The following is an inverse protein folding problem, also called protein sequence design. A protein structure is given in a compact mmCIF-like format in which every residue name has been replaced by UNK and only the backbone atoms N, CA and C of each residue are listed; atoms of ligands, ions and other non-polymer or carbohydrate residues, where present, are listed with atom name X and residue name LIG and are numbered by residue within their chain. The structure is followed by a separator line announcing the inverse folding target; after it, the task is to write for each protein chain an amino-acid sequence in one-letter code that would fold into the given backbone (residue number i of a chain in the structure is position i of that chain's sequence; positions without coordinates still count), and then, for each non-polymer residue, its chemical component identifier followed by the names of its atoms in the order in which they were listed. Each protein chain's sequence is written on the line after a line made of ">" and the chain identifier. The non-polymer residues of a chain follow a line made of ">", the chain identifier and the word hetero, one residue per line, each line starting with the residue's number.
data_IF_691555046746
#
_entry.id   IF_691555046746
#
_cell.length_a   1.000
_cell.length_b   1.000
_cell.length_c   1.000
_cell.angle_alpha   90.00
_cell.angle_beta   90.00
_cell.angle_gamma   90.00
#
_symmetry.space_group_name_H-M   'P 1'
#
loop_
_entity.id
_entity.type
_entity.pdbx_description
1 polymer ?
#
# COMPACT_ATOMS: atom_id res chain seq x y z
N UNK A 1 -5.89 7.85 44.02
CA UNK A 1 -6.95 8.89 43.23
C UNK A 1 -6.46 9.61 41.96
N UNK A 2 -5.38 9.91 41.78
CA UNK A 2 -4.24 10.45 40.44
C UNK A 2 -4.49 9.67 39.57
N UNK A 3 -4.62 8.32 39.80
CA UNK A 3 -4.39 7.11 38.74
C UNK A 3 -5.81 6.90 38.51
N UNK A 4 -6.77 6.44 38.72
CA UNK A 4 -8.12 6.28 38.01
C UNK A 4 -8.87 7.94 37.69
N UNK A 5 -8.07 9.09 37.74
CA UNK A 5 -8.78 9.76 36.87
C UNK A 5 -7.96 10.22 35.54
N UNK A 6 -7.11 9.98 35.46
CA UNK A 6 -6.48 9.33 33.95
C UNK A 6 -6.51 8.45 33.68
N UNK A 7 -7.07 7.33 34.01
CA UNK A 7 -8.02 6.44 33.28
C UNK A 7 -9.32 6.88 32.90
N UNK A 8 -9.94 7.60 33.31
CA UNK A 8 -10.89 7.86 32.89
C UNK A 8 -10.87 9.12 32.37
N UNK A 9 -9.87 9.99 32.34
CA UNK A 9 -9.04 10.62 30.91
C UNK A 9 -8.93 10.06 29.70
N UNK A 10 -8.51 9.19 29.92
CA UNK A 10 -7.85 7.84 28.88
C UNK A 10 -9.19 7.71 28.37
N UNK A 11 -9.82 6.77 28.96
CA UNK A 11 -11.64 6.43 28.40
C UNK A 11 -12.44 7.27 27.82
N UNK A 12 -12.22 8.67 28.49
CA UNK A 12 -13.29 9.52 27.82
C UNK A 12 -12.24 9.72 25.91
N UNK A 13 -11.43 10.53 26.19
CA UNK A 13 -10.39 10.49 25.23
C UNK A 13 -10.67 9.19 23.85
N UNK A 14 -10.49 8.39 24.30
CA UNK A 14 -10.75 7.39 23.66
C UNK A 14 -12.15 6.82 22.75
N UNK A 15 -13.34 7.18 23.98
CA UNK A 15 -14.55 7.20 23.61
C UNK A 15 -15.12 8.40 22.07
N UNK A 16 -14.49 9.42 22.39
CA UNK A 16 -14.50 10.36 21.37
C UNK A 16 -13.61 10.20 20.26
N UNK A 17 -12.25 9.94 20.17
CA UNK A 17 -11.78 9.06 18.59
C UNK A 17 -12.29 8.08 18.36
N UNK A 18 -12.95 7.24 18.98
CA UNK A 18 -13.85 5.99 18.59
C UNK A 18 -15.44 6.53 17.74
N UNK A 19 -15.75 7.51 18.40
CA UNK A 19 -17.18 8.26 17.48
C UNK A 19 -16.35 9.18 16.05
N UNK A 20 -15.40 9.73 16.00
CA UNK A 20 -15.06 10.33 14.81
C UNK A 20 -14.43 8.95 13.99
N UNK A 21 -14.21 8.17 14.03
CA UNK A 21 -13.22 7.30 13.49
C UNK A 21 -14.75 6.25 13.12
N UNK A 22 -15.91 6.39 13.56
CA UNK A 22 -16.62 5.38 13.32
C UNK A 22 -17.55 6.37 12.18
N UNK A 23 -17.29 8.03 12.35
CA UNK A 23 -18.22 8.29 11.06
C UNK A 23 -17.41 8.12 9.59
N UNK A 24 -15.97 8.56 9.66
CA UNK A 24 -15.17 8.06 9.35
C UNK A 24 -14.77 6.84 8.33
N UNK A 25 -15.45 5.75 9.05
CA UNK A 25 -15.42 4.23 8.38
C UNK A 25 -16.64 4.10 7.64
N UNK A 26 -17.55 4.88 8.06
CA UNK A 26 -18.80 4.33 8.09
C UNK A 26 -19.12 5.43 6.54
N UNK A 27 -18.35 6.35 6.63
CA UNK A 27 -18.30 6.96 5.19
C UNK A 27 -17.88 6.62 3.97
N UNK A 28 -17.04 6.03 4.49
CA UNK A 28 -16.32 5.31 3.57
C UNK A 28 -16.63 4.11 2.42
N UNK A 29 -17.97 3.49 3.37
CA UNK A 29 -18.62 2.29 3.02
C UNK A 29 -19.96 2.09 2.61
N UNK A 30 -20.45 3.45 3.68
CA UNK A 30 -21.82 3.18 4.40
C UNK A 30 -23.06 3.90 3.05
N UNK A 31 -21.64 5.50 2.71
CA UNK A 31 -22.99 5.95 1.63
C UNK A 31 -22.42 5.75 0.23
N UNK A 32 -23.80 5.39 -0.58
CA UNK A 32 -24.04 5.30 -2.00
C UNK A 32 -24.43 6.99 -2.36
N UNK A 33 -23.53 7.77 -2.90
CA UNK A 33 -23.43 9.31 -3.27
C UNK A 33 -24.39 9.44 -4.68
N UNK A 34 -25.27 9.86 -4.70
CA UNK A 34 -26.30 9.75 -5.68
C UNK A 34 -25.05 11.11 -7.22
N UNK A 35 -24.14 12.06 -6.81
CA UNK A 35 -23.55 12.70 -7.47
C UNK A 35 -21.63 12.10 -7.75
N UNK A 36 -21.89 11.54 -9.09
CA UNK A 36 -20.59 11.32 -9.12
C UNK A 36 -19.16 12.50 -9.27
N UNK A 37 -19.63 13.80 -9.36
CA UNK A 37 -19.02 14.76 -9.28
C UNK A 37 -18.00 15.11 -8.14
N UNK A 38 -16.33 14.28 -8.60
CA UNK A 38 -15.59 14.80 -7.56
C UNK A 38 -15.04 16.40 -7.39
N UNK A 39 -14.97 17.34 -8.27
CA UNK A 39 -14.21 18.45 -8.39
C UNK A 39 -14.96 19.45 -8.60
N UNK A 40 -14.43 20.56 -8.26
CA UNK A 40 -15.70 22.12 -8.49
C UNK A 40 -15.22 22.15 -9.52
N UNK A 41 -15.76 23.27 -10.52
CA UNK A 41 -15.31 24.05 -11.64
C UNK A 41 -13.95 24.25 -11.95
N UNK A 42 -13.77 25.00 -10.64
CA UNK A 42 -12.21 25.56 -10.84
C UNK A 42 -10.65 24.26 -10.78
N UNK A 43 -11.30 22.81 -10.30
CA UNK A 43 -10.44 22.04 -10.21
C UNK A 43 -10.73 21.73 -8.71
N UNK A 44 -10.95 22.45 -7.60
CA UNK A 44 -10.75 21.88 -6.11
C UNK A 44 -11.56 20.75 -6.07
N UNK A 45 -11.26 20.24 -4.94
CA UNK A 45 -12.09 18.80 -4.78
C UNK A 45 -12.68 18.81 -3.75
N UNK A 46 -14.21 18.80 -3.72
CA UNK A 46 -15.44 19.26 -3.37
C UNK A 46 -14.98 18.40 -1.77
N UNK A 47 -14.88 16.91 -1.45
CA UNK A 47 -14.99 17.08 -0.44
C UNK A 47 -13.81 15.68 0.09
N UNK A 48 -13.28 15.41 0.67
CA UNK A 48 -11.98 14.00 1.12
C UNK A 48 -12.80 12.79 0.85
N UNK A 49 -13.98 12.84 1.89
CA UNK A 49 -14.94 11.82 2.45
C UNK A 49 -15.39 11.12 1.41
N UNK A 50 -16.08 12.41 0.20
CA UNK A 50 -16.69 11.73 -0.58
C UNK A 50 -15.70 11.54 -1.74
N UNK A 51 -14.36 11.62 -2.14
CA UNK A 51 -13.91 10.96 -2.31
C UNK A 51 -13.35 9.47 -2.50
N UNK A 52 -13.36 9.56 -0.71
CA UNK A 52 -13.21 7.83 -0.67
C UNK A 52 -13.98 7.21 -0.84
N UNK A 53 -14.71 7.48 -0.86
CA UNK A 53 -16.76 6.88 -1.03
C UNK A 53 -16.92 6.28 -2.41
N UNK A 54 -16.01 7.30 -3.29
CA UNK A 54 -16.24 7.21 -4.89
C UNK A 54 -15.10 6.48 -5.08
N UNK A 55 -13.91 6.27 -4.44
CA UNK A 55 -12.84 5.17 -5.13
C UNK A 55 -13.27 3.95 -4.14
N UNK A 56 -13.53 4.35 -2.96
CA UNK A 56 -14.40 2.50 -2.28
C UNK A 56 -15.35 1.96 -2.94
N UNK A 57 -16.47 2.86 -3.53
CA UNK A 57 -17.52 1.68 -4.32
C UNK A 57 -17.42 1.63 -5.91
N UNK A 58 -16.56 2.18 -6.37
CA UNK A 58 -16.51 2.19 -8.24
C UNK A 58 -14.83 2.16 -8.24
N UNK A 59 -14.40 1.11 -9.13
CA UNK A 59 -13.54 1.23 -9.78
C UNK A 59 -13.23 2.46 -10.83
N UNK A 60 -11.71 2.96 -10.40
CA UNK A 60 -11.34 4.08 -11.03
C UNK A 60 -10.91 3.64 -12.48
N UNK A 61 -11.36 4.71 -13.42
CA UNK A 61 -10.53 4.08 -15.06
C UNK A 61 -9.16 5.19 -15.05
N UNK A 62 -8.29 4.94 -15.50
CA UNK A 62 -6.77 5.33 -15.77
C UNK A 62 -6.62 6.59 -15.01
N UNK A 63 -7.79 7.72 -16.35
CA UNK A 63 -7.61 9.20 -16.38
C UNK A 63 -8.10 9.36 -14.45
N UNK A 64 -9.34 9.05 -13.91
CA UNK A 64 -9.54 9.18 -12.62
C UNK A 64 -8.31 9.03 -11.47
N UNK A 65 -7.38 8.22 -12.06
CA UNK A 65 -6.35 7.69 -11.22
C UNK A 65 -5.61 9.12 -10.98
N UNK A 66 -5.57 9.39 -12.17
CA UNK A 66 -4.44 10.40 -12.53
C UNK A 66 -5.40 12.16 -11.75
N UNK A 67 -6.00 11.89 -11.95
CA UNK A 67 -6.84 12.98 -11.02
C UNK A 67 -7.09 12.93 -9.35
N UNK A 68 -7.44 11.76 -9.00
CA UNK A 68 -7.36 11.45 -7.60
C UNK A 68 -6.24 10.72 -6.65
N UNK A 69 -5.41 9.99 -7.74
CA UNK A 69 -4.26 9.45 -6.36
C UNK A 69 -3.14 10.69 -6.36
N UNK A 70 -3.49 12.01 -6.82
CA UNK A 70 -2.60 13.15 -5.99
C UNK A 70 -3.00 13.64 -4.85
N UNK A 71 -4.46 13.13 -4.39
CA UNK A 71 -4.88 13.52 -3.38
C UNK A 71 -4.77 12.24 -2.35
N UNK A 72 -4.81 10.98 -2.54
CA UNK A 72 -4.84 9.54 -1.77
C UNK A 72 -3.38 9.68 -1.65
N UNK A 73 -2.33 10.63 -2.02
CA UNK A 73 -0.76 10.53 -1.83
C UNK A 73 -0.69 11.63 -1.21
N UNK A 74 -1.13 13.02 -0.76
CA UNK A 74 -1.07 14.08 -0.38
C UNK A 74 -0.49 14.71 -0.65
N UNK A 75 -0.46 14.80 -2.05
CA UNK A 75 0.06 15.80 -3.02
C UNK A 75 -0.52 16.88 -3.40
N UNK A 76 -1.57 16.83 -3.60
CA UNK A 76 -2.75 18.11 -3.29
C UNK A 76 -3.63 18.25 -1.78
N UNK A 77 -3.57 19.27 -1.53
CA UNK A 77 -4.60 19.80 -0.87
C UNK A 77 -6.01 19.97 -1.63
N UNK A 78 -7.07 19.58 -1.02
CA UNK A 78 -8.26 19.59 -1.83
C UNK A 78 -8.74 21.15 -1.60
N UNK A 79 -8.24 22.30 -1.33
CA UNK A 79 -8.60 23.47 -1.75
C UNK A 79 -7.38 23.98 -3.19
N UNK A 80 -6.58 22.87 -3.84
CA UNK A 80 -5.79 23.61 -5.20
C UNK A 80 -6.69 23.63 -6.39
N UNK A 81 -6.61 24.66 -7.32
CA UNK A 81 -7.34 24.79 -8.21
C UNK A 81 -6.87 24.29 -9.31
N UNK A 82 -7.06 24.22 -10.43
CA UNK A 82 -6.59 23.80 -11.71
C UNK A 82 -5.26 24.99 -12.01
N UNK A 83 -5.55 25.63 -11.75
CA UNK A 83 -4.21 27.22 -11.50
C UNK A 83 -3.17 26.73 -10.31
N UNK A 84 -3.64 26.61 -9.02
CA UNK A 84 -2.17 26.18 -7.88
C UNK A 84 -2.08 24.51 -8.62
N UNK A 85 -2.49 24.14 -8.85
CA UNK A 85 -2.00 22.47 -9.68
C UNK A 85 -0.56 22.25 -10.58
N UNK A 86 -1.25 23.86 -11.28
CA UNK A 86 -0.20 24.23 -12.52
C UNK A 86 1.19 24.45 -11.85
N UNK A 87 0.70 25.38 -11.23
CA UNK A 87 2.11 26.09 -10.92
C UNK A 87 2.70 25.25 -9.28
N UNK A 88 1.93 24.21 -8.73
CA UNK A 88 2.64 23.27 -7.97
C UNK A 88 4.04 22.69 -9.03
N UNK A 89 3.07 21.50 -10.46
CA UNK A 89 3.39 21.00 -10.92
C UNK A 89 5.03 21.71 -11.83
N UNK A 90 4.99 23.18 -12.16
CA UNK A 90 6.04 23.45 -12.22
C UNK A 90 7.38 23.64 -11.27
N UNK A 91 7.04 23.75 -9.88
CA UNK A 91 7.78 23.87 -8.59
C UNK A 91 8.32 22.54 -8.54
N UNK A 92 7.23 21.84 -8.63
CA UNK A 92 7.91 20.46 -8.59
C UNK A 92 9.09 19.75 -9.55
N UNK A 93 9.11 20.07 -10.58
CA UNK A 93 9.89 19.82 -11.98
C UNK A 93 11.04 20.40 -11.62
N UNK A 94 11.14 22.08 -10.68
CA UNK A 94 12.23 22.95 -10.92
C UNK A 94 13.23 22.30 -9.81
N UNK A 95 12.52 21.89 -8.27
CA UNK A 95 13.12 21.02 -7.55
C UNK A 95 13.59 19.39 -7.71
N UNK A 96 12.76 18.39 -8.30
CA UNK A 96 13.24 17.34 -8.52
C UNK A 96 14.52 17.12 -9.11
N UNK A 97 14.79 18.55 -10.54
CA UNK A 97 15.87 18.61 -11.47
C UNK A 97 16.67 18.99 -10.43
N UNK A 98 16.76 19.66 -9.44
CA UNK A 98 18.18 19.96 -8.32
C UNK A 98 18.41 19.17 -7.65
N UNK A 99 17.52 18.37 -7.29
CA UNK A 99 17.75 17.12 -6.36
C UNK A 99 18.65 15.82 -7.18
N UNK A 100 17.96 15.84 -8.13
CA UNK A 100 18.64 15.00 -9.20
C UNK A 100 20.07 15.33 -10.01
N UNK A 101 20.31 16.58 -9.75
CA UNK A 101 21.69 16.91 -10.15
C UNK A 101 22.47 16.30 -9.58
N UNK A 102 22.29 16.38 -7.72
CA UNK A 102 23.51 15.93 -7.38
C UNK A 102 24.02 14.72 -7.25
N UNK A 103 22.95 13.94 -7.59
CA UNK A 103 23.72 12.27 -7.49
C UNK A 103 24.21 12.17 -8.74
N UNK A 104 23.83 12.82 -10.25
CA UNK A 104 24.42 12.56 -11.69
C UNK A 104 25.61 13.29 -11.50
N UNK A 105 26.28 14.53 -10.83
CA UNK A 105 27.32 15.07 -10.89
C UNK A 105 28.46 14.36 -9.68
N UNK A 106 27.91 13.51 -8.82
CA UNK A 106 28.63 12.72 -7.82
C UNK A 106 29.19 11.21 -8.83
N UNK A 107 28.07 10.60 -9.60
CA UNK A 107 28.47 9.58 -10.60
C UNK A 107 29.61 10.01 -11.79
N UNK A 108 29.50 11.28 -11.91
CA UNK A 108 30.25 11.96 -13.12
C UNK A 108 31.93 12.14 -12.46
N UNK A 109 31.66 12.24 -11.61
CA UNK A 109 33.57 12.33 -10.72
C UNK A 109 33.54 10.66 -10.10
N UNK A 110 32.63 9.71 -10.59
CA UNK A 110 33.31 8.85 -10.13
C UNK A 110 33.17 8.90 -8.35
N UNK A 111 32.56 8.98 -7.86
CA UNK A 111 31.79 8.99 -6.22
C UNK A 111 31.55 7.52 -5.68
N UNK A 112 32.21 6.65 -5.95
CA UNK A 112 32.26 5.46 -5.43
C UNK A 112 30.76 4.50 -4.60
N UNK A 113 30.42 5.79 -3.78
CA UNK A 113 28.97 5.59 -2.41
C UNK A 113 27.96 5.55 -3.40
N UNK A 114 27.71 6.44 -4.36
CA UNK A 114 26.72 6.59 -5.50
C UNK A 114 26.81 5.52 -6.65
N UNK A 115 28.18 4.94 -6.99
CA UNK A 115 27.98 4.40 -7.72
C UNK A 115 27.82 2.94 -7.65
N UNK A 116 28.01 2.52 -6.48
CA UNK A 116 27.20 1.42 -5.82
C UNK A 116 25.56 1.23 -5.19
N UNK A 117 25.61 2.50 -4.83
CA UNK A 117 23.92 2.65 -4.51
C UNK A 117 23.26 2.21 -6.32
N UNK A 118 23.75 3.19 -7.03
CA UNK A 118 23.10 3.15 -8.47
C UNK A 118 23.02 1.10 -9.16
N UNK A 119 24.48 0.84 -8.66
CA UNK A 119 23.92 -0.61 -9.17
C UNK A 119 23.13 -1.98 -8.64
N UNK A 120 22.91 -0.84 -7.00
CA UNK A 120 22.16 -2.13 -6.32
C UNK A 120 20.77 -1.63 -6.41
N UNK A 121 20.38 -0.38 -7.14
CA UNK A 121 18.79 -0.12 -7.30
C UNK A 121 18.55 -0.66 -8.97
N UNK A 122 19.50 -0.39 -9.80
CA UNK A 122 19.61 -0.89 -11.04
C UNK A 122 18.76 -2.31 -11.39
N UNK A 123 19.79 -3.32 -10.48
CA UNK A 123 19.63 -4.44 -10.42
C UNK A 123 18.10 -4.82 -9.88
N UNK A 124 17.66 -4.64 -9.01
CA UNK A 124 16.15 -4.17 -8.81
C UNK A 124 14.78 -3.68 -9.72
N UNK A 125 15.72 -2.62 -9.88
CA UNK A 125 14.85 -1.53 -11.48
C UNK A 125 14.54 -2.68 -12.71
N UNK A 126 15.58 -3.35 -12.76
CA UNK A 126 15.84 -4.44 -14.05
C UNK A 126 14.65 -5.52 -13.81
N UNK A 127 14.52 -6.12 -12.76
CA UNK A 127 13.64 -7.23 -12.41
C UNK A 127 12.21 -6.93 -11.79
N UNK A 128 12.00 -5.81 -11.41
CA UNK A 128 10.69 -5.07 -11.22
C UNK A 128 9.75 -5.15 -12.17
N UNK A 129 8.39 -5.81 -12.40
CA UNK A 129 7.63 -5.45 -12.98
C UNK A 129 7.78 -5.48 -14.63
N UNK A 130 8.65 -6.48 -14.62
CA UNK A 130 9.20 -6.52 -16.42
C UNK A 130 8.15 -7.57 -17.56
N UNK A 131 7.11 -7.87 -16.67
CA UNK A 131 5.69 -8.09 -17.98
C UNK A 131 4.64 -7.20 -18.06
N UNK A 132 5.04 -6.40 -17.57
CA UNK A 132 4.12 -4.48 -17.73
C UNK A 132 5.09 -3.69 -18.55
N UNK A 133 4.20 -3.72 -20.00
CA UNK A 133 5.13 -3.41 -21.22
C UNK A 133 5.53 -1.35 -20.89
N UNK A 134 4.20 -1.09 -20.33
CA UNK A 134 4.57 0.37 -19.51
C UNK A 134 5.73 0.81 -18.93
N UNK A 135 5.76 -0.42 -17.83
CA UNK A 135 6.96 -0.36 -16.89
C UNK A 135 8.33 -0.29 -17.40
N UNK A 136 8.59 -1.78 -18.04
CA UNK A 136 9.68 -1.88 -19.15
C UNK A 136 10.16 -0.70 -20.16
N UNK A 137 9.22 0.08 -20.54
CA UNK A 137 9.71 1.49 -21.23
C UNK A 137 9.82 2.57 -20.34
N UNK A 138 9.77 2.28 -18.86
CA UNK A 138 10.27 3.39 -17.87
C UNK A 138 11.01 3.24 -16.94
N UNK A 139 12.08 2.63 -17.21
CA UNK A 139 12.96 1.89 -16.47
C UNK A 139 13.54 2.91 -15.84
N UNK A 140 14.14 4.32 -16.88
CA UNK A 140 14.97 5.61 -16.12
C UNK A 140 14.28 5.89 -15.58
N UNK A 141 12.86 6.19 -15.66
CA UNK A 141 12.62 7.56 -14.60
C UNK A 141 12.48 6.51 -13.25
N UNK A 142 12.37 5.02 -13.04
CA UNK A 142 12.34 4.39 -12.24
C UNK A 142 13.69 4.57 -11.32
N UNK A 143 14.65 4.58 -11.92
CA UNK A 143 16.09 4.73 -11.42
C UNK A 143 16.06 5.98 -11.01
N UNK A 144 15.92 6.92 -11.54
CA UNK A 144 15.83 8.65 -11.56
C UNK A 144 15.19 8.70 -9.52
N UNK A 145 14.02 8.15 -9.97
CA UNK A 145 13.32 8.35 -8.51
C UNK A 145 13.69 7.72 -7.49
N UNK A 146 14.11 6.47 -7.57
CA UNK A 146 14.78 5.54 -6.81
C UNK A 146 16.21 6.11 -6.21
N UNK A 147 17.18 6.79 -7.20
CA UNK A 147 18.59 7.25 -6.92
C UNK A 147 18.39 8.37 -5.75
N UNK A 148 17.21 9.40 -6.42
CA UNK A 148 16.99 10.70 -5.80
C UNK A 148 16.40 10.48 -4.44
N UNK A 149 15.66 9.55 -4.24
CA UNK A 149 14.38 9.44 -2.85
C UNK A 149 16.28 8.61 -2.02
N UNK A 150 16.76 7.66 -2.61
CA UNK A 150 17.84 7.12 -1.69
C UNK A 150 18.97 7.88 -1.20
N UNK A 151 19.44 8.82 -2.16
CA UNK A 151 20.21 9.89 -1.48
C UNK A 151 19.80 10.96 -0.48
N UNK A 152 18.78 11.10 -1.00
CA UNK A 152 18.17 12.15 -0.09
C UNK A 152 17.39 11.39 1.13
N UNK A 153 17.13 10.31 1.66
CA UNK A 153 16.57 9.38 2.65
C UNK A 153 17.78 8.36 2.99
N UNK A 154 18.54 8.41 3.97
CA UNK A 154 19.86 8.00 3.98
C UNK A 154 19.46 6.70 4.40
N UNK A 155 18.90 6.46 5.69
CA UNK A 155 18.33 5.79 6.42
C UNK A 155 16.86 4.99 5.95
N UNK A 156 16.92 3.82 5.61
CA UNK A 156 18.17 3.12 5.48
C UNK A 156 18.29 2.97 3.61
N UNK A 157 18.47 3.97 3.42
CA UNK A 157 18.29 4.25 1.91
C UNK A 157 17.96 3.81 0.85
N UNK A 158 18.31 1.86 0.43
CA UNK A 158 17.58 1.64 -0.25
C UNK A 158 17.51 0.00 0.19
N UNK A 159 16.29 -0.29 0.31
CA UNK A 159 15.71 -1.81 1.01
C UNK A 159 15.03 -2.22 -0.53
N UNK A 160 15.41 -3.72 -0.57
CA UNK A 160 14.62 -4.30 -1.45
C UNK A 160 13.13 -4.26 -1.40
N UNK A 161 12.68 -3.84 -2.92
CA UNK A 161 11.06 -4.43 -2.71
C UNK A 161 10.48 -2.74 -3.06
N UNK A 162 10.94 -1.74 -2.21
CA UNK A 162 11.16 -0.31 -2.63
C UNK A 162 10.51 0.33 -4.23
N UNK A 163 11.28 -0.78 -5.15
CA UNK A 163 10.92 -0.40 -6.29
C UNK A 163 9.81 -0.97 -7.11
N UNK A 164 9.04 -1.93 -6.33
CA UNK A 164 7.68 -2.33 -6.17
C UNK A 164 6.86 -1.39 -6.15
N UNK A 165 6.83 -0.71 -4.81
CA UNK A 165 5.87 0.25 -4.78
C UNK A 165 5.92 2.05 -5.31
N UNK A 166 7.07 1.84 -6.09
CA UNK A 166 7.05 3.47 -7.55
C UNK A 166 6.05 2.71 -8.16
N UNK A 167 6.45 1.60 -8.88
CA UNK A 167 5.86 1.19 -10.12
C UNK A 167 4.37 1.67 -10.44
N UNK A 168 2.88 1.57 -9.15
CA UNK A 168 1.67 1.84 -9.51
C UNK A 168 1.84 3.62 -9.37
N UNK A 169 2.78 4.44 -8.76
CA UNK A 169 2.66 5.38 -8.85
C UNK A 169 3.50 5.99 -10.71
N UNK A 170 4.09 5.32 -10.81
CA UNK A 170 4.85 6.16 -12.33
C UNK A 170 3.82 5.82 -13.42
N UNK A 171 3.32 4.68 -13.09
CA UNK A 171 2.19 4.20 -14.42
C UNK A 171 1.08 5.49 -14.70
N UNK A 172 0.58 5.49 -13.13
CA UNK A 172 -0.53 6.34 -13.10
C UNK A 172 0.17 8.09 -13.31
N UNK A 173 0.97 8.32 -12.83
CA UNK A 173 1.50 10.00 -12.65
C UNK A 173 2.10 10.04 -14.34
N UNK A 174 3.10 9.50 -14.31
CA UNK A 174 3.66 9.43 -15.68
C UNK A 174 4.94 10.54 -16.05
N UNK A 175 4.26 11.26 -15.17
CA UNK A 175 5.84 12.74 -15.15
C UNK A 175 6.59 12.18 -13.85
N UNK A 176 7.85 12.65 -14.33
CA UNK A 176 8.90 12.13 -13.35
C UNK A 176 9.28 12.55 -12.15
N UNK A 177 8.65 13.64 -11.95
CA UNK A 177 8.87 14.83 -10.95
C UNK A 177 7.93 14.52 -10.15
N UNK A 178 6.42 14.99 -10.31
CA UNK A 178 5.51 14.38 -9.62
C UNK A 178 5.36 13.14 -8.86
N UNK A 179 5.94 11.83 -9.50
CA UNK A 179 6.14 10.62 -9.43
C UNK A 179 7.39 10.94 -8.11
N UNK A 180 8.00 11.34 -8.00
CA UNK A 180 9.05 11.68 -7.04
C UNK A 180 8.55 12.00 -5.65
N UNK A 181 7.70 13.28 -5.79
CA UNK A 181 6.91 13.74 -4.44
C UNK A 181 6.02 13.04 -4.10
N UNK A 182 4.98 12.09 -4.90
CA UNK A 182 4.08 11.30 -4.44
C UNK A 182 4.73 9.73 -3.73
N UNK A 183 6.22 9.58 -4.39
CA UNK A 183 6.53 8.34 -3.55
C UNK A 183 7.21 9.07 -2.36
N UNK A 184 7.91 9.64 -2.40
CA UNK A 184 8.19 10.69 -0.92
C UNK A 184 7.04 10.50 -0.03
N UNK A 185 5.94 10.98 -0.12
CA UNK A 185 5.01 11.04 0.70
C UNK A 185 4.35 9.63 1.02
N UNK A 186 4.25 8.32 -0.43
CA UNK A 186 3.93 7.28 0.31
C UNK A 186 5.05 6.71 1.30
N UNK A 187 6.16 6.61 0.94
CA UNK A 187 7.41 6.52 1.68
C UNK A 187 7.09 6.94 3.23
N UNK A 188 6.86 8.11 3.68
CA UNK A 188 6.65 8.51 4.52
C UNK A 188 5.51 7.55 5.28
N UNK A 189 4.92 7.05 4.77
CA UNK A 189 3.93 5.94 5.31
C UNK A 189 4.56 4.69 5.95
N UNK A 190 5.87 4.23 5.06
CA UNK A 190 5.94 2.82 4.47
C UNK A 190 7.47 2.78 5.85
N UNK A 191 8.25 3.74 5.74
CA UNK A 191 9.33 3.68 6.30
C UNK A 191 9.57 3.23 7.58
N UNK A 192 8.90 3.76 8.34
CA UNK A 192 9.27 3.41 9.56
C UNK A 192 8.47 2.24 10.20
N UNK A 193 7.64 1.93 9.06
CA UNK A 193 6.42 0.67 9.41
C UNK A 193 7.02 -0.95 8.72
N UNK A 194 7.71 -0.31 7.35
CA UNK A 194 7.73 -1.41 7.00
C UNK A 194 8.75 -1.96 6.52
N UNK A 195 10.00 -1.09 6.68
CA UNK A 195 11.21 -0.74 6.16
C UNK A 195 12.48 -0.65 7.27
N UNK A 196 11.63 -0.59 8.51
CA UNK A 196 12.66 -0.32 9.39
C UNK A 196 13.43 -1.44 10.18
N UNK A 197 14.56 -1.71 10.29
CA UNK A 197 15.84 -2.23 10.89
C UNK A 197 15.10 -3.43 11.65
N UNK A 198 14.09 -3.28 12.84
CA UNK A 198 13.82 -3.74 13.96
C UNK A 198 12.64 -4.31 13.90
N UNK A 199 11.68 -4.41 12.39
CA UNK A 199 11.06 -5.34 11.93
C UNK A 199 9.87 -5.14 13.06
N UNK A 200 9.62 -4.22 13.93
CA UNK A 200 8.83 -4.49 14.49
C UNK A 200 6.69 -4.24 14.07
N UNK A 201 6.25 -3.34 13.25
CA UNK A 201 5.28 -3.62 12.83
C UNK A 201 5.24 -4.21 11.60
N UNK A 202 5.92 -5.13 10.90
CA UNK A 202 5.33 -6.25 10.24
C UNK A 202 5.70 -7.57 11.14
N UNK A 203 5.89 -7.50 12.37
CA UNK A 203 6.25 -8.64 13.06
C UNK A 203 4.85 -8.55 13.99
N UNK A 204 4.31 -7.51 13.94
CA UNK A 204 3.11 -6.73 14.47
C UNK A 204 1.64 -7.04 13.78
N UNK A 205 2.03 -7.32 12.63
CA UNK A 205 0.80 -7.67 11.13
C UNK A 205 1.05 -9.06 11.03
N UNK A 206 2.17 -9.60 11.65
CA UNK A 206 2.08 -11.07 10.99
C UNK A 206 1.36 -11.74 12.43
N UNK A 207 1.63 -11.19 13.75
CA UNK A 207 0.70 -11.38 14.73
C UNK A 207 -0.44 -11.57 14.50
N UNK A 208 -1.38 -10.27 14.28
CA UNK A 208 -2.40 -9.85 13.91
C UNK A 208 -2.82 -10.69 12.85
N UNK A 209 -2.14 -11.24 11.42
CA UNK A 209 -3.20 -12.26 10.65
C UNK A 209 -3.00 -13.39 11.31
N UNK A 210 -2.44 -14.03 12.01
CA UNK A 210 -2.62 -15.30 12.23
C UNK A 210 -3.95 -14.86 13.74
N UNK A 211 -4.15 -14.46 14.32
CA UNK A 211 -5.25 -14.32 14.77
C UNK A 211 -6.07 -14.07 14.36
N UNK A 212 -6.23 -13.34 13.57
CA UNK A 212 -7.64 -13.10 12.95
C UNK A 212 -8.13 -14.53 11.78
N UNK A 213 -6.61 -15.12 11.25
CA UNK A 213 -7.40 -16.00 10.50
C UNK A 213 -7.27 -16.67 11.29
N UNK A 214 -6.62 -17.55 12.63
CA UNK A 214 -7.24 -18.30 13.21
C UNK A 214 -8.78 -17.86 13.55
N UNK A 215 -9.13 -17.11 14.03
CA UNK A 215 -10.61 -16.90 14.15
C UNK A 215 -11.98 -16.98 13.30
N UNK A 216 -11.08 -16.53 11.96
CA UNK A 216 -12.35 -16.28 10.42
C UNK A 216 -12.20 -17.99 10.36
N UNK A 217 -11.01 -18.46 9.71
CA UNK A 217 -10.87 -19.80 8.93
C UNK A 217 -10.04 -20.92 9.55
N UNK A 218 -10.80 -21.55 10.81
CA UNK A 218 -9.49 -22.14 12.07
C UNK A 218 -9.55 -23.51 11.03
N UNK A 219 -10.05 -24.06 10.70
CA UNK A 219 -9.76 -25.23 9.74
C UNK A 219 -8.84 -25.44 8.42
N UNK A 220 -9.12 -24.14 7.92
CA UNK A 220 -7.67 -23.93 6.67
C UNK A 220 -6.01 -23.47 7.38
N UNK A 221 -6.48 -22.76 8.58
CA UNK A 221 -5.57 -22.09 9.41
C UNK A 221 -4.64 -23.23 10.05
N UNK A 222 -5.43 -24.40 10.87
CA UNK A 222 -4.90 -25.66 11.32
C UNK A 222 -4.19 -26.28 9.69
N UNK A 223 -4.85 -26.16 8.61
CA UNK A 223 -3.98 -27.35 7.65
C UNK A 223 -2.58 -26.07 7.06
N UNK A 224 -2.58 -24.88 7.34
CA UNK A 224 -0.96 -24.42 6.77
C UNK A 224 -0.14 -24.27 7.86
N UNK A 225 -0.41 -24.56 9.19
CA UNK A 225 0.08 -23.87 10.58
C UNK A 225 0.16 -24.89 11.35
N UNK A 226 -0.39 -26.50 11.42
CA UNK A 226 -0.30 -27.12 12.49
C UNK A 226 0.97 -28.16 12.14
N UNK A 227 1.72 -28.52 11.20
CA UNK A 227 2.83 -29.09 11.47
C UNK A 227 4.24 -27.99 10.82
N UNK A 228 3.91 -26.54 10.92
CA UNK A 228 5.12 -26.02 10.21
C UNK A 228 6.17 -25.92 11.60
N UNK A 229 7.34 -25.68 11.15
CA UNK A 229 8.41 -25.44 12.49
C UNK A 229 8.31 -23.87 12.68
N UNK A 230 7.95 -23.53 14.04
CA UNK A 230 7.84 -22.34 14.16
C UNK A 230 8.68 -20.92 13.54
N UNK A 231 10.18 -21.30 13.11
CA UNK A 231 10.76 -20.37 12.33
C UNK A 231 10.53 -20.33 11.03
N UNK A 232 9.63 -21.36 10.52
CA UNK A 232 8.70 -21.15 8.72
C UNK A 232 7.58 -20.69 8.54
N UNK A 233 6.97 -20.30 9.53
CA UNK A 233 5.61 -19.61 9.80
C UNK A 233 5.83 -18.60 9.20
N UNK A 234 4.37 -18.32 8.51
CA UNK A 234 4.24 -16.94 8.12
C UNK A 234 5.14 -16.44 6.89
N UNK A 235 6.23 -16.96 6.68
CA UNK A 235 7.40 -16.83 5.46
C UNK A 235 6.67 -16.60 4.09
N UNK A 236 5.77 -17.05 3.79
CA UNK A 236 5.17 -16.81 2.51
C UNK A 236 3.98 -15.57 2.48
N UNK A 237 3.89 -15.33 3.84
CA UNK A 237 3.04 -14.19 4.01
C UNK A 237 3.60 -12.77 4.63
N UNK A 238 5.00 -12.60 4.85
CA UNK A 238 5.77 -11.78 4.89
C UNK A 238 5.69 -10.74 3.68
N UNK A 239 6.28 -11.48 2.61
CA UNK A 239 6.08 -10.42 1.30
C UNK A 239 4.86 -9.94 1.39
N UNK A 240 3.57 -10.42 1.16
CA UNK A 240 2.44 -9.97 1.18
C UNK A 240 1.86 -9.26 2.27
N UNK A 241 2.10 -9.15 3.14
CA UNK A 241 2.07 -7.61 3.97
C UNK A 241 3.47 -6.96 3.73
N UNK A 242 4.05 -7.01 3.80
CA UNK A 242 5.73 -6.19 3.05
C UNK A 242 5.14 -5.21 1.96
N UNK A 243 4.75 -6.10 0.87
CA UNK A 243 4.36 -5.30 -0.26
C UNK A 243 2.48 -5.03 -0.89
N UNK A 244 1.95 -4.67 0.37
CA UNK A 244 0.28 -4.43 0.26
C UNK A 244 -0.15 -5.40 -0.55
N UNK A 245 0.21 -6.94 -0.55
CA UNK A 245 -0.16 -8.08 -1.57
C UNK A 245 0.06 -7.51 -3.36
N UNK A 246 0.63 -6.65 -3.41
CA UNK A 246 0.96 -6.28 -4.91
C UNK A 246 1.39 -6.91 -5.86
N UNK A 247 2.13 -8.26 -5.13
CA UNK A 247 2.73 -9.23 -6.08
C UNK A 247 1.57 -10.71 -6.39
N UNK A 248 0.72 -10.59 -5.63
CA UNK A 248 -0.58 -11.74 -5.49
C UNK A 248 -1.17 -11.62 -6.67
N UNK A 249 -1.28 -9.94 -7.32
CA UNK A 249 -2.64 -9.74 -8.58
C UNK A 249 -1.85 -9.80 -9.92
N UNK A 250 -2.28 -10.33 -10.74
CA UNK A 250 -2.07 -10.51 -12.14
C UNK A 250 -2.10 -9.28 -12.86
N UNK A 251 -2.97 -9.09 -12.83
CA UNK A 251 -3.44 -7.93 -14.15
C UNK A 251 -3.28 -6.75 -12.60
N UNK A 252 -2.28 -5.48 -13.93
CA UNK A 252 -1.81 -4.72 -13.16
C UNK A 252 -3.23 -3.73 -13.06
N UNK A 253 -4.22 -3.33 -13.65
CA UNK A 253 -5.45 -2.60 -13.53
C UNK A 253 -6.28 -2.71 -11.94
N UNK A 254 -5.57 -5.02 -11.93
CA UNK A 254 -5.98 -5.13 -9.85
C UNK A 254 -5.15 -4.79 -9.00
N UNK A 255 -4.40 -4.78 -9.61
CA UNK A 255 -3.26 -4.12 -8.73
C UNK A 255 -3.52 -2.60 -7.97
N UNK A 256 -3.49 -1.57 -9.15
CA UNK A 256 -3.71 -0.10 -8.73
C UNK A 256 -5.10 -0.17 -8.04
N UNK A 257 -6.03 -0.68 -8.59
CA UNK A 257 -7.43 -1.07 -7.36
C UNK A 257 -6.85 -1.67 -6.02
N UNK A 258 -6.74 -2.66 -5.32
CA UNK A 258 -6.00 -3.02 -4.31
C UNK A 258 -5.52 -2.08 -3.53
N UNK A 259 -4.54 -1.23 -4.30
CA UNK A 259 -3.48 -0.36 -3.65
C UNK A 259 -4.51 0.76 -3.09
N UNK A 260 -5.78 1.45 -3.93
CA UNK A 260 -6.42 2.51 -3.83
C UNK A 260 -6.71 2.28 -2.49
N UNK A 261 -7.89 0.85 -2.25
CA UNK A 261 -8.31 0.52 -1.03
C UNK A 261 -7.13 0.56 -0.06
N UNK A 262 -6.59 -0.36 -0.34
CA UNK A 262 -5.42 0.10 1.33
C UNK A 262 -5.05 1.79 1.44
N UNK A 263 -4.86 2.30 0.38
CA UNK A 263 -4.18 3.57 0.60
C UNK A 263 -5.75 4.75 1.29
N UNK A 264 -6.56 4.58 0.68
CA UNK A 264 -7.95 5.36 1.70
C UNK A 264 -8.09 5.02 2.60
N UNK A 265 -7.62 3.97 3.54
CA UNK A 265 -7.54 3.64 5.12
C UNK A 265 -6.33 4.54 5.29
N UNK A 266 -5.41 4.92 4.56
CA UNK A 266 -3.80 5.80 5.41
C UNK A 266 -4.02 6.86 5.10
N UNK A 267 -5.40 8.09 4.43
CA UNK A 267 -5.22 9.00 3.41
C UNK A 267 -4.59 10.07 4.97
N UNK A 268 -5.38 9.76 6.35
CA UNK A 268 -4.33 10.59 7.22
C UNK A 268 -3.11 10.09 7.82
N UNK A 269 -2.70 10.50 8.48
CA UNK A 269 -1.33 10.23 8.93
C UNK A 269 -1.31 9.73 10.89
N UNK A 270 -2.69 9.74 10.99
CA UNK A 270 -2.91 9.24 12.50
C UNK A 270 -2.04 7.72 12.56
N UNK A 271 -2.17 7.58 13.86
CA UNK A 271 -1.89 6.13 14.37
C UNK A 271 -2.88 5.35 13.78
N UNK A 272 -3.90 5.76 14.23
CA UNK A 272 -5.12 4.71 13.92
C UNK A 272 -5.39 4.53 12.74
N UNK A 273 -4.95 5.01 11.32
CA UNK A 273 -5.27 5.27 10.15
C UNK A 273 -4.07 4.27 9.86
N UNK A 274 -2.78 4.37 9.92
CA UNK A 274 -1.72 3.06 10.27
C UNK A 274 -3.00 1.70 10.20
N UNK A 275 -3.27 1.23 11.58
CA UNK A 275 -3.90 0.21 11.95
C UNK A 275 -4.80 0.14 11.10
N UNK A 276 -5.84 0.87 10.46
CA UNK A 276 -6.91 0.53 9.74
C UNK A 276 -6.42 0.23 8.12
N UNK A 277 -5.17 0.63 8.00
CA UNK A 277 -4.17 -0.07 6.56
C UNK A 277 -4.03 -1.37 6.32
N UNK A 278 -3.17 -1.85 7.62
CA UNK A 278 -2.76 -2.73 8.33
C UNK A 278 -3.85 -3.81 8.63
N UNK A 279 -4.53 -3.90 9.04
CA UNK A 279 -6.01 -4.73 9.10
C UNK A 279 -6.59 -4.70 7.55
N UNK A 280 -6.63 -4.22 6.39
CA UNK A 280 -7.24 -4.18 5.49
C UNK A 280 -6.45 -4.90 4.62
N UNK A 281 -5.12 -4.48 4.84
CA UNK A 281 -4.32 -5.50 3.87
C UNK A 281 -4.50 -7.07 4.85
N UNK A 282 -4.27 -7.09 5.75
CA UNK A 282 -4.54 -8.84 6.59
C UNK A 282 -5.88 -9.39 6.16
N UNK A 283 -6.90 -8.71 5.84
CA UNK A 283 -8.11 -9.21 5.33
C UNK A 283 -8.15 -9.83 4.06
N UNK A 284 -7.12 -8.62 2.90
CA UNK A 284 -7.08 -8.98 1.86
C UNK A 284 -6.03 -10.70 1.55
N UNK A 285 -5.42 -10.69 2.92
CA UNK A 285 -4.04 -11.97 2.65
C UNK A 285 -5.05 -12.87 3.05
N UNK A 286 -5.82 -12.88 4.20
CA UNK A 286 -6.66 -13.95 4.23
C UNK A 286 -7.72 -14.40 2.94
N UNK A 287 -8.59 -13.77 2.54
CA UNK A 287 -9.20 -13.56 1.38
C UNK A 287 -8.28 -14.33 -0.18
N UNK A 288 -7.28 -13.88 0.08
CA UNK A 288 -6.39 -14.89 -1.01
C UNK A 288 -6.21 -15.96 -0.99
N UNK A 289 -6.32 -16.78 0.48
CA UNK A 289 -5.90 -17.89 0.97
C UNK A 289 -7.04 -18.96 0.73
N UNK A 290 -8.51 -18.14 1.20
CA UNK A 290 -9.45 -18.14 0.92
C UNK A 290 -10.13 -18.49 -0.47
N UNK A 291 -9.86 -17.98 -1.40
CA UNK A 291 -9.51 -18.25 -2.62
C UNK A 291 -9.68 -19.33 -3.35
N UNK A 292 -8.34 -20.53 -2.89
CA UNK A 292 -7.92 -21.25 -2.91
C UNK A 292 -8.21 -22.00 -1.79
N UNK A 293 -9.19 -22.75 -0.47
CA UNK A 293 -9.36 -22.72 -0.34
C UNK A 293 -9.13 -24.45 0.36
N UNK A 294 -10.40 -24.91 -1.06
CA UNK A 294 -10.45 -26.54 -1.28
C UNK A 294 -9.51 -26.87 -1.75
N UNK A 295 -8.34 -26.05 -2.72
CA UNK A 295 -7.11 -26.55 -3.16
C UNK A 295 -5.75 -26.54 -2.15
N UNK A 296 -6.31 -25.84 -1.36
CA UNK A 296 -5.10 -26.33 0.02
C UNK A 296 -5.29 -26.86 0.82
N UNK A 297 -6.54 -27.40 1.47
CA UNK A 297 -7.25 -28.30 2.30
C UNK A 297 -6.67 -29.90 1.31
N UNK A 298 -6.62 -29.58 0.05
CA UNK A 298 -6.61 -31.20 -0.34
C UNK A 298 -4.92 -31.47 -0.66
N UNK A 299 -4.43 -30.78 -0.26
CA UNK A 299 -2.68 -31.17 -0.68
C UNK A 299 -2.70 -32.47 0.89
N UNK A 300 -1.94 -33.55 0.33
CA UNK A 300 -1.91 -34.91 1.41
C UNK A 300 -0.82 -34.41 2.11
N UNK A 301 0.83 -33.76 1.66
CA UNK A 301 2.13 -33.57 2.34
C UNK A 301 1.93 -32.12 2.58
N UNK A 302 2.70 -32.02 3.46
CA UNK A 302 3.41 -30.36 3.58
C UNK A 302 4.47 -30.03 2.21
N UNK A 303 4.96 -30.52 1.44
CA UNK A 303 6.08 -30.44 0.33
C UNK A 303 5.67 -29.43 -0.20
N UNK A 304 4.25 -30.05 -1.12
CA UNK A 304 3.31 -29.91 -1.81
C UNK A 304 2.80 -28.59 -1.69
N UNK A 305 2.05 -28.38 -0.72
CA UNK A 305 2.16 -27.22 0.29
C UNK A 305 2.95 -26.11 -0.03
N UNK A 306 3.87 -26.35 0.66
CA UNK A 306 4.68 -25.44 0.60
C UNK A 306 5.43 -24.77 -1.02
N UNK A 307 5.66 -25.88 -1.87
CA UNK A 307 5.87 -25.79 -3.45
C UNK A 307 4.62 -24.47 -4.37
N UNK A 308 3.35 -24.86 -3.36
CA UNK A 308 2.08 -24.13 -3.84
C UNK A 308 2.30 -22.49 -3.51
N UNK A 309 2.83 -22.26 -2.05
CA UNK A 309 3.34 -20.99 -1.57
C UNK A 309 4.67 -20.42 -1.72
N UNK A 310 5.45 -21.08 -2.33
CA UNK A 310 6.75 -20.64 -2.68
C UNK A 310 7.17 -20.85 -4.27
N UNK A 311 6.61 -21.40 -4.67
CA UNK A 311 6.66 -21.81 -6.38
C UNK A 311 6.41 -20.59 -7.07
N UNK A 312 7.48 -19.49 -7.91
CA UNK A 312 7.81 -18.71 -8.52
C UNK A 312 6.93 -17.97 -9.49
N UNK A 313 5.68 -19.01 -9.66
CA UNK A 313 4.31 -19.31 -10.67
C UNK A 313 3.82 -18.32 -9.89
N UNK A 314 4.54 -17.19 -9.23
CA UNK A 314 3.42 -15.54 -9.33
C UNK A 314 2.36 -15.61 -10.34
N UNK A 315 1.21 -15.28 -10.59
CA UNK A 315 0.49 -14.56 -10.99
C UNK A 315 -0.56 -15.40 -12.28
N UNK A 316 0.50 -16.27 -13.41
CA UNK A 316 -0.30 -16.98 -14.19
C UNK A 316 -1.39 -18.18 -14.05
N UNK A 317 -1.54 -18.94 -12.91
CA UNK A 317 -2.52 -19.96 -12.66
C UNK A 317 -3.20 -19.59 -11.79
N UNK A 318 -3.09 -18.62 -11.12
CA UNK A 318 -3.91 -18.17 -9.96
C UNK A 318 -4.68 -17.04 -10.72
N UNK A 319 -6.08 -17.51 -11.34
CA UNK A 319 -7.10 -16.47 -11.88
C UNK A 319 -7.86 -16.32 -10.91
N UNK A 320 -7.21 -15.67 -10.10
CA UNK A 320 -8.43 -15.32 -8.41
C UNK A 320 -9.36 -14.44 -9.40
N UNK A 321 -10.58 -13.91 -8.57
CA UNK A 321 -11.45 -13.17 -8.85
C UNK A 321 -10.82 -11.89 -7.79
N UNK A 322 -10.64 -10.85 -8.64
CA UNK A 322 -9.89 -9.73 -7.59
C UNK A 322 -11.35 -8.95 -7.06
N UNK A 323 -12.32 -9.30 -7.44
CA UNK A 323 -13.33 -8.71 -6.96
C UNK A 323 -14.04 -9.47 -5.41
N UNK A 324 -13.74 -11.26 -6.38
CA UNK A 324 -14.41 -11.82 -4.65
C UNK A 324 -13.38 -11.37 -3.29
N UNK A 325 -12.04 -11.34 -3.55
CA UNK A 325 -11.39 -11.37 -2.83
C UNK A 325 -11.54 -9.74 -2.01
N UNK A 326 -11.77 -8.99 -2.71
CA UNK A 326 -11.82 -7.29 -2.19
C UNK A 326 -13.38 -7.38 -1.80
N UNK A 327 -14.52 -8.44 -1.67
CA UNK A 327 -15.84 -7.98 -1.31
C UNK A 327 -15.59 -8.54 0.15
N UNK A 328 -14.90 -9.86 -0.29
CA UNK A 328 -14.80 -11.08 1.43
C UNK A 328 -13.97 -9.85 2.59
N UNK A 329 -12.74 -9.11 2.03
CA UNK A 329 -11.49 -8.53 2.84
C UNK A 329 -12.57 -7.14 3.14
N UNK A 330 -13.51 -6.61 2.53
CA UNK A 330 -14.34 -5.26 3.08
C UNK A 330 -15.78 -6.18 4.23
N UNK A 331 -16.23 -7.26 3.91
CA UNK A 331 -17.22 -7.79 4.28
C UNK A 331 -16.15 -7.87 6.43
N UNK A 332 -14.90 -8.83 5.62
CA UNK A 332 -14.20 -8.96 7.69
C UNK A 332 -13.91 -7.89 8.00
N UNK A 333 -13.58 -6.82 7.19
CA UNK A 333 -13.18 -5.35 7.57
C UNK A 333 -14.25 -4.50 8.27
N UNK A 334 -15.57 -4.64 7.67
CA UNK A 334 -16.76 -4.18 8.13
C UNK A 334 -17.52 -4.94 9.81
N UNK A 335 -16.89 -6.09 9.43
CA UNK A 335 -17.61 -7.04 10.46
C UNK A 335 -16.58 -6.73 11.67
N UNK A 336 -15.69 -6.69 11.83
CA UNK A 336 -14.67 -6.44 12.81
C UNK A 336 -14.76 -5.44 13.77
N UNK A 337 -14.50 -4.12 12.42
CA UNK A 337 -14.86 -2.71 13.13
C UNK A 337 -16.55 -2.48 13.67
N UNK A 338 -17.34 -3.10 13.49
CA UNK A 338 -18.99 -3.16 14.01
C UNK A 338 -18.87 -4.23 14.68
N UNK A 339 -18.23 -5.00 15.59
CA UNK A 339 -18.10 -6.17 16.52
C UNK A 339 -17.59 -5.97 17.84
N UNK A 340 -16.53 -4.73 17.28
CA UNK A 340 -16.21 -3.72 18.93
C UNK A 340 -17.11 -2.43 19.60
N UNK A 341 -18.43 -3.08 19.40
CA UNK A 341 -19.46 -2.03 19.77
C UNK A 341 -19.67 -2.99 21.18
#
# INVERSE_FOLDING_TARGET
>A
MHIELEQKQYHHGHRQIWTNIRDLLKSCFGFRSKNNRLFNKDGSLIDVNHLRTNISNHQQSYKQRQQTWPYLLNIYSPSMTNYDKKIYQNQAQIRYNKLKRVWQERISRGDQFYLVLADKILRDVHRTDRHVKFIKKKKEILFNIMMTYSVYHPYPCYSQGMSDMLTPIVYVFVDESLSYFAYCSLMTRYMNLLFDQDQIEINHRLYLFNLLFHSIDNELWKKIYFNQEEEEKNLFVYRWLLLDCKREFYRFDDILRVLELIWINSISSSIITNHNRSLFTIFICISILQEDRMKILSYSNEEDLNKYFYSSLSSKSRHHSTKRILERAQKYYLNYTSSKK
#
